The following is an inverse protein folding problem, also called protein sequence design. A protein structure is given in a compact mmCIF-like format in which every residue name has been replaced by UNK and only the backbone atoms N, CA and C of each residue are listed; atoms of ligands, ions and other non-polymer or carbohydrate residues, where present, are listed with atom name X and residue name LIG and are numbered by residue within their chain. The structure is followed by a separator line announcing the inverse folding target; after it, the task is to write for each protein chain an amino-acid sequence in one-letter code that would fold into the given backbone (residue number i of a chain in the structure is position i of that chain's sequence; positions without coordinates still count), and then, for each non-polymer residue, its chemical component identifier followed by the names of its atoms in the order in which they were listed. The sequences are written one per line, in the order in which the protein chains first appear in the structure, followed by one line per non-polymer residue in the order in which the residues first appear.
data_IF_127868944374
#
_entry.id   IF_127868944374
#
_cell.length_a   1.000
_cell.length_b   1.000
_cell.length_c   1.000
_cell.angle_alpha   90.00
_cell.angle_beta   90.00
_cell.angle_gamma   90.00
#
_symmetry.space_group_name_H-M   'P 1'
#
loop_
_entity.id
_entity.type
_entity.pdbx_description
1 polymer ?
#
# COMPACT_ATOMS: atom_id res chain seq x y z
N UNK A 1 -17.12 -2.58 15.52
CA UNK A 1 -16.93 -3.01 14.45
C UNK A 1 -15.81 -3.67 13.86
N UNK A 2 -15.87 -5.25 13.67
CA UNK A 2 -14.07 -5.63 13.54
C UNK A 2 -13.44 -4.89 13.17
N UNK A 3 -11.99 -4.77 13.33
CA UNK A 3 -10.91 -4.10 12.70
C UNK A 3 -10.66 -4.95 11.62
N UNK A 4 -10.00 -4.58 10.27
CA UNK A 4 -9.42 -5.59 9.70
C UNK A 4 -8.14 -5.56 10.12
N UNK A 5 -7.67 -5.97 11.07
CA UNK A 5 -6.26 -5.93 11.45
C UNK A 5 -5.48 -6.85 10.41
N UNK A 6 -5.73 -7.88 10.22
CA UNK A 6 -4.96 -8.84 9.40
C UNK A 6 -4.50 -8.20 8.19
N UNK A 7 -4.75 -7.33 7.47
CA UNK A 7 -4.42 -6.09 6.88
C UNK A 7 -3.13 -5.47 6.95
N UNK A 8 -3.15 -5.07 8.41
CA UNK A 8 -1.90 -4.72 8.64
C UNK A 8 -0.54 -4.90 8.65
N UNK A 9 0.42 -4.40 7.68
CA UNK A 9 1.98 -5.52 7.54
C UNK A 9 1.77 -6.02 6.40
N UNK A 10 1.10 -6.23 5.56
CA UNK A 10 0.35 -6.18 4.47
C UNK A 10 1.30 -5.11 3.21
N UNK A 11 1.60 -5.66 2.02
CA UNK A 11 2.04 -4.70 1.01
C UNK A 11 0.80 -4.82 0.06
N UNK A 12 0.59 -3.32 -0.85
CA UNK A 12 -0.68 -4.11 -1.67
C UNK A 12 -0.46 -2.72 -3.22
N UNK A 13 -0.91 -2.54 -3.75
CA UNK A 13 -0.90 -1.89 -5.06
C UNK A 13 -2.08 -0.99 -4.74
N UNK A 14 -1.83 0.32 -5.18
CA UNK A 14 -2.84 1.48 -5.49
C UNK A 14 -3.35 1.44 -7.27
N UNK A 15 -4.60 1.08 -6.96
CA UNK A 15 -5.42 1.14 -7.91
C UNK A 15 -6.54 2.49 -7.90
N UNK A 16 -6.44 3.48 -7.49
CA UNK A 16 -7.02 4.57 -7.87
C UNK A 16 -5.82 5.89 -6.37
N UNK A 17 -5.66 6.71 -7.69
CA UNK A 17 -5.04 7.43 -6.96
C UNK A 17 -5.14 7.81 -5.28
N UNK A 18 -4.77 8.05 -4.30
CA UNK A 18 -5.01 8.29 -2.51
C UNK A 18 -4.77 10.37 -3.65
N UNK A 19 -5.53 11.25 -2.65
CA UNK A 19 -5.54 12.61 -2.60
C UNK A 19 -4.68 13.25 -1.13
N UNK A 20 -4.30 12.57 -0.51
CA UNK A 20 -3.70 13.35 0.74
C UNK A 20 -4.86 12.73 1.78
N UNK A 21 -4.10 14.26 2.93
CA UNK A 21 -5.25 14.59 3.62
C UNK A 21 -6.73 14.68 2.84
N UNK A 22 -7.47 15.07 1.45
CA UNK A 22 -7.84 15.49 0.77
C UNK A 22 -9.16 14.31 0.33
N UNK A 23 -8.39 13.18 0.42
CA UNK A 23 -9.46 11.99 0.73
C UNK A 23 -8.95 10.63 0.07
N UNK A 24 -9.27 9.85 -0.15
CA UNK A 24 -9.29 7.94 0.05
C UNK A 24 -8.67 7.79 -1.34
N UNK A 25 -8.20 7.01 -2.04
CA UNK A 25 -7.61 6.19 -3.01
C UNK A 25 -8.36 4.86 -2.97
N UNK A 26 -8.02 3.87 -3.64
CA UNK A 26 -8.04 2.81 -3.43
C UNK A 26 -7.10 1.79 -3.79
N UNK A 27 -7.17 0.92 -2.74
CA UNK A 27 -5.74 -0.09 -3.23
C UNK A 27 -6.12 -2.04 -2.80
N UNK A 28 -5.58 -3.25 -4.03
CA UNK A 28 -5.14 -3.92 -3.84
C UNK A 28 -4.76 -4.78 -2.69
N UNK A 29 -4.96 -5.14 -1.91
CA UNK A 29 -3.92 -6.40 -1.20
C UNK A 29 -4.12 -7.45 -0.85
N UNK A 30 -3.19 -8.27 -0.75
CA UNK A 30 -3.14 -9.58 -0.72
C UNK A 30 -3.15 -10.18 0.75
N UNK A 31 -4.10 -10.19 1.23
CA UNK A 31 -4.46 -11.06 2.73
C UNK A 31 -5.44 -12.13 2.52
N UNK A 32 -5.44 -12.80 3.81
CA UNK A 32 -6.04 -14.00 4.02
C UNK A 32 -6.18 -15.03 2.87
N UNK A 33 -4.65 -15.18 1.95
CA UNK A 33 -5.42 -16.22 1.16
C UNK A 33 -6.08 -15.70 -0.33
N UNK A 34 -6.27 -14.65 -0.02
CA UNK A 34 -6.88 -13.66 -1.31
C UNK A 34 -6.10 -11.93 -1.58
N UNK A 35 -6.95 -11.76 -2.03
CA UNK A 35 -6.83 -10.15 -2.62
C UNK A 35 -7.89 -9.65 -2.73
N UNK A 36 -8.16 -8.93 -1.18
CA UNK A 36 -9.20 -7.73 -1.11
C UNK A 36 -8.84 -6.14 -1.71
N UNK A 37 -10.01 -4.89 -1.74
CA UNK A 37 -9.96 -4.00 -2.14
C UNK A 37 -9.97 -2.69 -0.45
N UNK A 38 -9.37 -1.83 -0.89
CA UNK A 38 -9.79 -0.58 0.77
C UNK A 38 -9.28 0.10 0.44
N UNK A 39 -10.27 1.31 1.16
CA UNK A 39 -10.36 2.66 0.67
C UNK A 39 -9.03 2.88 1.72
N UNK A 40 -7.85 3.90 1.02
CA UNK A 40 -6.38 4.11 1.40
C UNK A 40 -6.51 5.40 1.54
N UNK A 41 -6.05 5.92 2.79
CA UNK A 41 -5.55 7.09 3.07
C UNK A 41 -4.28 7.44 3.36
N UNK A 42 -3.53 8.36 2.79
CA UNK A 42 -1.94 8.59 3.21
C UNK A 42 -2.27 9.86 3.30
N UNK A 43 -0.90 10.19 3.56
CA UNK A 43 -0.44 11.73 4.23
C UNK A 43 -0.16 12.50 2.96
N UNK A 44 0.43 11.81 2.08
CA UNK A 44 1.07 12.44 0.52
C UNK A 44 0.01 11.97 -0.64
N UNK A 45 -0.34 12.57 -1.22
CA UNK A 45 -1.02 11.87 -2.87
C UNK A 45 0.17 10.99 -3.74
N UNK A 46 -0.87 9.53 -3.47
CA UNK A 46 0.30 8.36 -4.09
C UNK A 46 -0.67 8.26 -5.54
N UNK A 47 -0.10 7.96 -6.47
CA UNK A 47 -0.14 7.48 -7.95
C UNK A 47 -0.53 6.25 -8.15
N UNK A 48 -1.84 5.42 -8.76
CA UNK A 48 -2.17 4.66 -9.10
C UNK A 48 -0.85 3.77 -10.03
N UNK A 49 -0.59 2.61 -9.50
CA UNK A 49 0.35 1.86 -9.38
C UNK A 49 1.36 1.42 -8.19
N UNK A 50 1.65 2.73 -7.73
CA UNK A 50 2.31 2.67 -6.45
C UNK A 50 2.41 1.29 -5.63
N UNK A 51 3.14 0.74 -5.17
CA UNK A 51 3.42 -0.18 -4.08
C UNK A 51 3.24 0.70 -2.26
N UNK A 52 2.58 0.60 -1.79
CA UNK A 52 2.15 0.56 -0.30
C UNK A 52 2.20 -0.49 0.54
N UNK A 53 2.51 -0.11 1.84
CA UNK A 53 2.54 -0.88 2.93
C UNK A 53 1.23 -0.08 3.74
N UNK A 54 0.71 -1.11 4.42
CA UNK A 54 -0.28 -0.80 5.30
C UNK A 54 -0.25 -0.79 6.71
N UNK A 55 -0.24 0.45 7.42
CA UNK A 55 0.24 0.97 8.77
C UNK A 55 -0.78 0.53 9.80
N UNK A 56 -1.89 0.96 9.53
CA UNK A 56 -3.43 1.03 10.31
C UNK A 56 -4.52 0.48 9.67
N UNK A 57 -5.50 -0.12 10.52
CA UNK A 57 -6.69 -0.17 10.12
C UNK A 57 -7.51 1.30 10.21
N UNK A 58 -8.29 1.53 9.87
CA UNK A 58 -9.24 2.25 10.50
C UNK A 58 -10.94 2.01 10.37
N UNK A 59 -10.88 0.78 10.20
CA UNK A 59 -12.28 0.19 10.46
C UNK A 59 -13.21 0.46 9.20
N UNK A 60 -14.29 -0.22 9.07
CA UNK A 60 -15.61 -0.15 7.49
C UNK A 60 -14.45 -0.36 6.42
N UNK A 61 -14.10 -1.25 6.25
CA UNK A 61 -12.14 -1.48 5.21
C UNK A 61 -11.54 -0.54 4.24
N UNK A 62 -11.79 0.76 5.52
CA UNK A 62 -10.51 1.95 4.79
C UNK A 62 -9.16 1.73 6.24
N UNK A 63 -8.04 1.76 5.31
CA UNK A 63 -6.63 1.43 6.07
C UNK A 63 -5.58 2.42 5.99
N UNK A 64 -5.01 2.83 6.46
CA UNK A 64 -3.63 4.18 6.70
C UNK A 64 -3.10 3.33 5.86
N UNK A 65 -1.61 3.83 5.06
CA UNK A 65 -0.81 3.48 4.23
C UNK A 65 0.09 4.49 3.62
N UNK A 66 1.62 4.00 4.19
CA UNK A 66 2.74 5.04 3.06
C UNK A 66 3.19 4.15 1.86
N UNK A 67 3.95 5.12 1.24
CA UNK A 67 4.47 4.51 0.18
C UNK A 67 5.96 3.68 0.24
N UNK A 68 5.72 2.28 -0.19
CA UNK A 68 6.55 1.41 0.18
C UNK A 68 7.49 1.12 -0.91
N UNK A 69 9.18 1.31 -0.45
CA UNK A 69 9.96 1.01 -1.38
C UNK A 69 10.72 -0.07 -0.69
N UNK A 70 11.05 -1.10 -1.44
CA UNK A 70 11.29 -2.61 -1.42
C UNK A 70 13.14 -1.78 -0.78
N UNK A 71 13.56 -2.84 0.32
CA UNK A 71 14.45 -2.05 0.65
C UNK A 71 15.64 -2.80 -0.07
N UNK A 72 15.27 -4.21 -0.88
CA UNK A 72 16.36 -4.90 -1.57
C UNK A 72 16.07 -4.22 -2.54
N UNK A 73 15.60 -3.37 -3.11
CA UNK A 73 15.65 -2.44 -4.85
C UNK A 73 16.92 -1.61 -4.47
N UNK A 74 17.43 -1.27 -3.57
CA UNK A 74 18.69 -0.45 -3.40
C UNK A 74 19.94 -1.25 -3.36
N UNK A 75 19.65 -2.76 -3.31
CA UNK A 75 20.70 -3.90 -3.15
C UNK A 75 21.26 -4.30 -4.98
N UNK A 76 19.94 -4.14 -5.43
CA UNK A 76 20.05 -4.52 -7.13
C UNK A 76 20.74 -3.60 -8.11
N UNK A 77 20.80 -2.57 -7.88
CA UNK A 77 21.40 -1.38 -8.82
C UNK A 77 23.01 -1.85 -8.64
N UNK A 78 23.28 -2.53 -7.92
CA UNK A 78 25.24 -3.25 -8.11
C UNK A 78 25.51 -4.06 -8.94
N UNK A 79 24.11 -4.95 -9.43
CA UNK A 79 24.65 -6.31 -10.32
C UNK A 79 24.46 -6.01 -12.02
N UNK A 80 24.63 -4.46 -12.64
CA UNK A 80 24.39 -4.52 -13.87
C UNK A 80 25.45 -3.72 -14.89
N UNK A 81 26.34 -4.16 -14.29
CA UNK A 81 27.57 -3.49 -14.68
C UNK A 81 28.51 -4.56 -15.12
N UNK A 82 28.14 -5.26 -15.67
CA UNK A 82 29.75 -6.31 -16.47
C UNK A 82 28.76 -7.01 -17.74
N UNK A 83 29.59 -6.21 -18.80
CA UNK A 83 29.14 -6.51 -20.07
C UNK A 83 30.16 -5.51 -21.01
#
# INVERSE_FOLDING_TARGET
MPQDEAVVGCTGTVLIGTRGSAGPGEILVRVRGGSETFLAWSENPLSAGVTVLVIESRGCREVGVVEWVDPLDALGEGITGAG
#
